data_IF_958191531021
#
_entry.id   IF_958191531021
#
_cell.length_a   1.000
_cell.length_b   1.000
_cell.length_c   1.000
_cell.angle_alpha   90.00
_cell.angle_beta   90.00
_cell.angle_gamma   90.00
#
_symmetry.space_group_name_H-M   'P 1'
#
loop_
_entity.id
_entity.type
_entity.pdbx_description
1 polymer ?
#
# COMPACT_ATOMS: atom_id res chain seq x y z
N UNK A 1 -7.07 -2.45 -2.73
CA UNK A 1 -6.63 -1.97 -1.67
C UNK A 1 -6.65 -3.06 -0.23
N UNK A 2 -7.55 -3.41 -0.40
CA UNK A 2 -7.76 -4.41 1.08
C UNK A 2 -7.02 -5.96 0.34
N UNK A 3 -7.06 -6.80 -0.45
CA UNK A 3 -5.91 -7.53 -1.16
C UNK A 3 -4.43 -7.10 -1.08
N UNK A 4 -4.34 -6.06 -0.93
CA UNK A 4 -3.11 -5.48 -1.12
C UNK A 4 -2.33 -5.42 0.47
N UNK A 5 -3.18 -5.16 1.59
CA UNK A 5 -3.34 -4.80 2.35
C UNK A 5 -3.03 -6.04 3.37
N UNK A 6 -4.06 -7.21 2.91
CA UNK A 6 -3.75 -8.48 3.36
C UNK A 6 -2.57 -9.17 3.10
N UNK A 7 -1.99 -9.08 1.58
CA UNK A 7 -0.15 -9.03 1.81
C UNK A 7 0.25 -8.82 2.61
N UNK A 8 0.38 -7.67 2.82
CA UNK A 8 1.64 -6.60 3.48
C UNK A 8 1.11 -7.12 4.89
N UNK A 9 0.66 -7.19 5.59
CA UNK A 9 0.40 -8.03 7.11
C UNK A 9 0.39 -9.23 7.14
N UNK A 10 0.08 -10.50 5.87
CA UNK A 10 0.69 -11.58 5.96
C UNK A 10 2.42 -11.39 5.75
N UNK A 11 2.97 -10.54 4.81
CA UNK A 11 4.47 -10.21 4.64
C UNK A 11 5.15 -9.54 5.84
N UNK A 12 4.46 -8.89 6.45
CA UNK A 12 5.03 -8.65 8.18
C UNK A 12 5.08 -9.53 9.28
N UNK A 13 3.93 -10.35 9.55
CA UNK A 13 3.90 -11.62 10.16
C UNK A 13 5.03 -12.56 9.62
N UNK A 14 5.10 -12.64 8.37
CA UNK A 14 6.06 -13.60 7.87
C UNK A 14 7.55 -13.21 8.50
N UNK A 15 7.68 -11.85 8.27
CA UNK A 15 8.96 -11.08 8.58
C UNK A 15 9.14 -11.48 10.36
N UNK A 16 8.30 -11.22 11.02
CA UNK A 16 7.98 -11.56 12.60
C UNK A 16 8.36 -13.00 12.92
N UNK A 17 7.82 -13.77 11.85
CA UNK A 17 8.62 -15.36 12.39
C UNK A 17 9.40 -15.65 11.94
N UNK A 18 10.31 -15.38 11.13
CA UNK A 18 11.31 -15.37 10.69
C UNK A 18 12.66 -14.50 11.72
N UNK A 19 12.26 -13.82 12.22
CA UNK A 19 13.14 -13.15 13.30
C UNK A 19 12.64 -11.75 14.61
N UNK A 20 12.62 -12.44 15.69
CA UNK A 20 11.57 -11.82 16.74
C UNK A 20 13.07 -10.55 16.97
N UNK A 21 14.37 -10.12 16.63
CA UNK A 21 14.94 -9.50 16.94
C UNK A 21 15.10 -8.44 16.06
N UNK A 22 15.01 -7.32 16.00
CA UNK A 22 14.80 -6.39 15.02
C UNK A 22 16.33 -6.40 14.23
N UNK A 23 15.80 -6.77 12.98
CA UNK A 23 17.00 -6.51 11.89
C UNK A 23 16.74 -5.70 10.82
N UNK A 24 18.29 -4.59 10.37
CA UNK A 24 17.86 -3.62 9.71
C UNK A 24 17.17 -4.66 7.90
N UNK A 25 17.47 -5.95 7.49
CA UNK A 25 16.99 -6.43 6.60
C UNK A 25 15.62 -6.44 6.61
N UNK A 26 15.17 -6.76 7.51
CA UNK A 26 13.34 -7.09 7.79
C UNK A 26 13.12 -6.13 7.54
N UNK A 27 14.01 -4.43 8.23
CA UNK A 27 12.57 -3.69 7.86
C UNK A 27 12.74 -2.75 6.54
N UNK A 28 13.66 -3.43 6.07
CA UNK A 28 13.42 -2.97 4.78
C UNK A 28 12.92 -3.50 3.91
N UNK A 29 12.23 -4.98 3.81
CA UNK A 29 11.13 -5.66 3.43
C UNK A 29 9.86 -5.40 3.48
N UNK A 30 9.35 -4.97 5.22
CA UNK A 30 8.42 -4.33 6.19
C UNK A 30 8.25 -2.94 5.21
N UNK A 31 8.94 -2.02 5.20
CA UNK A 31 9.23 -1.16 4.48
C UNK A 31 8.76 -0.75 3.11
N UNK A 32 8.76 -1.77 2.17
CA UNK A 32 9.30 -2.04 0.99
C UNK A 32 7.79 -2.53 0.56
N UNK A 33 6.97 -3.65 1.60
CA UNK A 33 5.90 -4.33 1.19
C UNK A 33 4.54 -2.88 1.58
N UNK A 34 5.03 -1.84 3.01
CA UNK A 34 4.02 -0.83 2.81
C UNK A 34 4.16 0.30 2.13
N UNK A 35 5.06 0.35 1.08
CA UNK A 35 5.80 1.43 0.26
C UNK A 35 4.67 0.87 -1.18
N UNK A 36 4.21 -0.90 -0.95
CA UNK A 36 3.46 -1.01 -2.55
C UNK A 36 2.13 -0.55 -2.08
N UNK A 37 1.63 -1.04 -1.26
CA UNK A 37 -0.18 -0.29 -0.86
C UNK A 37 -0.14 1.25 -1.19
N UNK A 38 0.72 1.62 -0.71
CA UNK A 38 0.36 2.87 -0.41
C UNK A 38 0.44 3.68 -2.40
N UNK A 39 1.42 3.14 -3.27
CA UNK A 39 1.28 3.27 -4.69
C UNK A 39 0.10 2.89 -5.16
N UNK A 40 -0.37 1.81 -4.59
CA UNK A 40 -1.67 1.55 -5.21
C UNK A 40 -3.21 2.38 -4.62
N UNK A 41 -3.01 2.54 -3.83
CA UNK A 41 -3.99 3.52 -2.94
C UNK A 41 -3.74 4.80 -4.16
N UNK A 42 -2.71 5.57 -3.78
CA UNK A 42 -2.04 6.62 -5.06
C UNK A 42 -2.62 6.70 -6.19
N UNK A 43 -2.94 5.40 -6.99
CA UNK A 43 -3.12 4.98 -8.32
C UNK A 43 -4.72 4.85 -8.06
N UNK A 44 -5.50 4.26 -7.27
CA UNK A 44 -6.56 4.52 -6.90
C UNK A 44 -7.24 5.92 -7.06
N UNK A 45 -6.76 6.69 -6.19
CA UNK A 45 -7.17 8.09 -6.18
C UNK A 45 -6.82 8.56 -7.57
N UNK A 46 -6.20 8.57 -7.91
CA UNK A 46 -5.42 9.04 -9.74
C UNK A 46 -7.03 8.70 -10.18
N UNK A 47 -6.78 7.30 -10.31
CA UNK A 47 -8.26 6.82 -11.16
C UNK A 47 -9.22 7.23 -11.32
N UNK A 48 -9.70 7.36 -9.75
CA UNK A 48 -10.77 8.35 -9.00
C UNK A 48 -11.10 9.25 -9.73
N UNK A 49 -9.66 10.57 -9.60
CA UNK A 49 -10.02 11.50 -10.09
C UNK A 49 -10.26 12.25 -11.77
N UNK A 50 -9.42 10.69 -12.52
CA UNK A 50 -9.46 11.10 -13.62
C UNK A 50 -11.37 10.86 -14.36
N UNK A 51 -11.95 9.64 -13.87
CA UNK A 51 -13.13 9.48 -13.87
C UNK A 51 -14.12 10.81 -13.81
N UNK A 52 -13.79 11.49 -12.35
CA UNK A 52 -14.63 12.07 -11.86
C UNK A 52 -14.48 13.55 -12.42
N UNK A 53 -13.21 14.11 -12.74
CA UNK A 53 -12.84 15.22 -13.23
C UNK A 53 -13.80 15.89 -14.30
N UNK A 54 -14.33 15.53 -15.06
CA UNK A 54 -15.47 16.46 -16.03
C UNK A 54 -16.70 16.39 -15.23
N UNK A 55 -16.98 15.64 -14.26
CA UNK A 55 -18.59 15.72 -13.46
C UNK A 55 -18.19 16.39 -12.14
N UNK A 56 -17.40 16.60 -11.72
CA UNK A 56 -16.70 17.52 -10.70
C UNK A 56 -15.91 19.13 -11.31
N UNK A 57 -15.62 19.37 -12.80
CA UNK A 57 -15.11 20.53 -12.99
C UNK A 57 -16.77 20.58 -13.57
N UNK A 58 -17.86 20.01 -13.99
CA UNK A 58 -19.12 20.81 -14.51
C UNK A 58 -20.47 21.20 -12.99
N UNK A 59 -19.58 20.76 -11.88
CA UNK A 59 -20.10 21.42 -10.64
C UNK A 59 -20.04 22.46 -10.05
N UNK A 60 -18.68 22.89 -10.27
CA UNK A 60 -18.03 24.50 -10.01
C UNK A 60 -17.85 25.32 -11.32
#
# INVERSE_FOLDING_TARGET
>A
MISAEFFNSSIERAMDVLSEEYSPKIKVVKDLSASAVFILALMALVSGLLIFFRYISRLI
#
